data_IF_863689404230
#
_entry.id   IF_863689404230
#
_cell.length_a   1.000
_cell.length_b   1.000
_cell.length_c   1.000
_cell.angle_alpha   90.00
_cell.angle_beta   90.00
_cell.angle_gamma   90.00
#
_symmetry.space_group_name_H-M   'P 1'
#
loop_
_entity.id
_entity.type
_entity.pdbx_description
1 polymer ?
#
# COMPACT_ATOMS: atom_id res chain seq x y z
N UNK A 1 -32.60 29.52 44.96
CA UNK A 1 -31.20 29.09 44.82
C UNK A 1 -30.67 27.76 43.65
N UNK A 2 -32.30 26.77 43.78
CA UNK A 2 -31.59 25.64 43.36
C UNK A 2 -31.75 25.56 41.64
N UNK A 3 -32.98 26.83 40.78
CA UNK A 3 -33.01 26.35 39.64
C UNK A 3 -31.63 26.75 38.57
N UNK A 4 -31.24 27.71 39.00
CA UNK A 4 -30.41 28.56 38.36
C UNK A 4 -28.76 27.85 38.59
N UNK A 5 -28.70 27.40 39.04
CA UNK A 5 -27.24 25.85 39.59
C UNK A 5 -27.62 25.06 38.27
N UNK A 6 -28.53 24.59 38.02
CA UNK A 6 -29.47 23.24 36.95
C UNK A 6 -29.17 23.95 35.70
N UNK A 7 -29.38 25.37 35.17
CA UNK A 7 -29.13 25.97 34.30
C UNK A 7 -27.83 26.17 33.84
N UNK A 8 -27.20 26.21 34.75
CA UNK A 8 -25.79 26.35 34.48
C UNK A 8 -24.86 25.27 34.12
N UNK A 9 -25.24 24.38 34.51
CA UNK A 9 -24.96 22.65 34.52
C UNK A 9 -25.23 22.54 32.86
N UNK A 10 -26.64 22.40 32.22
CA UNK A 10 -26.87 22.53 31.46
C UNK A 10 -25.98 23.21 30.20
N UNK A 11 -25.66 24.63 30.32
CA UNK A 11 -25.22 25.58 29.45
C UNK A 11 -23.62 25.27 29.21
N UNK A 12 -22.94 24.50 30.47
CA UNK A 12 -21.60 24.72 30.56
C UNK A 12 -21.25 22.78 29.73
N UNK A 13 -22.42 21.76 29.95
CA UNK A 13 -22.49 20.58 28.90
C UNK A 13 -22.20 21.06 27.69
N UNK A 14 -23.29 21.75 26.92
CA UNK A 14 -23.31 21.94 25.57
C UNK A 14 -22.37 22.96 25.14
N UNK A 15 -21.65 23.58 25.79
CA UNK A 15 -20.53 23.89 25.49
C UNK A 15 -19.16 23.08 25.33
N UNK A 16 -19.34 22.21 25.97
CA UNK A 16 -18.19 21.06 25.75
C UNK A 16 -18.38 19.90 24.93
N UNK A 17 -19.41 19.86 24.19
CA UNK A 17 -20.19 18.94 22.86
C UNK A 17 -19.29 19.64 21.66
N UNK A 18 -19.28 21.21 21.50
CA UNK A 18 -19.04 22.06 20.77
C UNK A 18 -17.84 22.03 19.92
N UNK A 19 -16.56 21.75 20.79
CA UNK A 19 -15.60 21.39 21.25
C UNK A 19 -14.55 20.37 20.49
N UNK A 20 -15.56 19.45 20.49
CA UNK A 20 -15.32 17.74 20.13
C UNK A 20 -15.20 17.49 18.12
N UNK A 21 -16.24 18.60 18.19
CA UNK A 21 -16.09 18.16 16.16
C UNK A 21 -15.53 18.83 15.52
N UNK A 22 -14.65 20.02 15.68
CA UNK A 22 -13.45 20.75 15.31
C UNK A 22 -11.99 19.86 14.42
N UNK A 23 -12.32 18.79 15.31
CA UNK A 23 -11.22 18.20 15.32
C UNK A 23 -10.19 17.00 13.89
N UNK A 24 -11.43 17.29 12.95
CA UNK A 24 -11.33 16.68 11.51
C UNK A 24 -11.14 17.47 10.52
N UNK A 25 -10.38 18.66 10.16
CA UNK A 25 -9.95 19.03 9.04
C UNK A 25 -8.93 19.20 9.22
N UNK A 26 -7.76 18.73 9.72
CA UNK A 26 -6.77 18.79 8.93
C UNK A 26 -6.80 18.29 7.74
N UNK A 27 -6.58 18.89 6.61
CA UNK A 27 -6.80 18.96 5.18
C UNK A 27 -5.24 18.12 5.31
N UNK A 28 -4.77 17.18 4.59
CA UNK A 28 -3.61 16.53 4.97
C UNK A 28 -3.04 16.81 3.09
N UNK A 29 -2.23 18.12 3.41
CA UNK A 29 -1.39 19.22 2.28
C UNK A 29 -0.13 18.14 2.06
N UNK A 30 -0.18 16.85 2.54
CA UNK A 30 0.89 15.57 2.78
C UNK A 30 0.50 15.07 0.98
N UNK A 31 1.96 14.66 0.62
CA UNK A 31 1.92 13.39 -0.26
C UNK A 31 1.58 12.73 -0.26
N UNK A 32 0.67 11.90 -1.07
CA UNK A 32 0.10 10.67 -1.01
C UNK A 32 1.43 9.61 -1.11
N UNK A 33 1.76 9.02 0.15
CA UNK A 33 2.39 7.76 -0.21
C UNK A 33 2.57 6.13 -0.89
N UNK A 34 3.25 5.96 -1.91
CA UNK A 34 2.99 5.39 -2.71
C UNK A 34 3.53 3.77 -1.79
N UNK A 35 3.42 2.95 -1.29
CA UNK A 35 3.99 1.76 -0.68
C UNK A 35 4.50 0.51 -1.51
N UNK A 36 5.19 -0.06 -1.75
CA UNK A 36 5.61 -1.24 -2.50
C UNK A 36 6.80 -1.96 -1.79
N UNK A 37 5.94 -3.64 -1.63
CA UNK A 37 6.66 -4.44 -0.97
C UNK A 37 7.30 -5.47 -2.03
N UNK A 38 8.27 -6.32 -1.34
CA UNK A 38 9.38 -7.10 -2.36
C UNK A 38 9.97 -7.71 -1.12
N UNK A 39 9.85 -9.17 -1.72
CA UNK A 39 11.00 -10.60 -0.73
C UNK A 39 12.75 -10.37 -0.97
N UNK A 40 12.77 -9.16 -1.98
CA UNK A 40 14.26 -9.52 -2.46
C UNK A 40 15.31 -8.71 -1.72
N UNK A 41 16.62 -8.89 -1.55
CA UNK A 41 17.40 -8.13 -0.51
C UNK A 41 17.95 -6.84 -1.15
N UNK A 42 18.16 -5.49 -0.70
CA UNK A 42 18.42 -4.21 -1.69
C UNK A 42 19.81 -4.43 -2.40
N UNK A 43 20.28 -5.15 -2.60
CA UNK A 43 21.31 -5.35 -3.83
C UNK A 43 20.79 -5.97 -5.13
N UNK A 44 19.62 -6.69 -5.07
CA UNK A 44 18.95 -7.77 -5.74
C UNK A 44 18.98 -6.49 -7.33
N UNK A 45 18.43 -7.20 -8.30
CA UNK A 45 18.28 -6.32 -9.72
C UNK A 45 16.56 -5.86 -9.64
N UNK A 46 16.05 -6.36 -9.09
CA UNK A 46 14.53 -6.17 -9.03
C UNK A 46 14.16 -5.14 -7.51
N UNK A 47 15.27 -4.83 -6.93
CA UNK A 47 15.30 -3.57 -5.90
C UNK A 47 15.89 -2.40 -6.53
N UNK A 48 16.93 -2.49 -7.47
CA UNK A 48 17.51 -1.62 -7.98
C UNK A 48 16.23 -1.12 -9.28
N UNK A 49 15.88 -1.95 -9.50
CA UNK A 49 14.55 -1.26 -10.84
C UNK A 49 13.41 -0.51 -10.00
N UNK A 50 12.80 -0.94 -9.07
CA UNK A 50 12.25 -0.29 -7.65
C UNK A 50 12.54 1.16 -7.80
N UNK A 51 14.29 1.50 -7.67
CA UNK A 51 14.59 2.49 -6.67
C UNK A 51 14.65 3.47 -8.22
N UNK A 52 15.01 3.03 -9.75
CA UNK A 52 14.46 3.89 -10.92
C UNK A 52 13.19 4.35 -10.77
N UNK A 53 12.30 3.14 -10.72
CA UNK A 53 10.80 3.63 -10.36
C UNK A 53 10.62 4.80 -9.13
N UNK A 54 11.01 4.64 -8.10
CA UNK A 54 10.90 6.21 -7.28
C UNK A 54 11.71 6.78 -7.94
N UNK A 55 12.61 7.20 -8.60
CA UNK A 55 13.56 8.14 -8.34
C UNK A 55 12.27 8.55 -9.90
N UNK A 56 11.70 8.33 -10.89
CA UNK A 56 10.77 8.77 -12.12
C UNK A 56 9.68 9.56 -11.79
N UNK A 57 9.36 8.58 -10.66
CA UNK A 57 8.03 8.80 -10.29
C UNK A 57 8.41 10.56 -9.34
N UNK A 58 9.10 10.26 -8.12
CA UNK A 58 9.28 11.07 -7.85
C UNK A 58 10.01 12.76 -8.13
N UNK A 59 10.31 12.39 -9.22
CA UNK A 59 11.47 13.80 -10.30
C UNK A 59 10.18 14.16 -10.78
N UNK A 60 8.81 13.62 -11.30
CA UNK A 60 7.68 14.18 -12.10
C UNK A 60 6.94 14.40 -11.39
N UNK A 61 6.23 13.73 -10.29
CA UNK A 61 4.91 14.12 -9.46
C UNK A 61 5.70 13.99 -7.82
N UNK A 62 6.67 14.15 -7.84
CA UNK A 62 6.96 14.49 -6.35
C UNK A 62 6.71 15.26 -5.49
N UNK A 63 5.86 16.23 -6.18
CA UNK A 63 4.80 17.10 -5.19
C UNK A 63 4.09 16.66 -4.93
N UNK A 64 3.26 15.69 -5.64
CA UNK A 64 1.98 15.01 -4.77
C UNK A 64 2.22 13.41 -4.09
N UNK A 65 2.82 12.87 -4.65
CA UNK A 65 3.51 11.55 -4.78
C UNK A 65 4.95 11.31 -4.02
N UNK A 66 4.77 10.28 -2.82
CA UNK A 66 6.28 9.94 -2.37
C UNK A 66 6.04 8.66 -2.39
N UNK A 67 7.55 7.65 -3.10
CA UNK A 67 7.58 6.15 -2.88
C UNK A 67 8.50 5.64 -1.59
N UNK A 68 7.27 4.63 -1.06
CA UNK A 68 8.56 3.93 -0.07
C UNK A 68 8.21 2.53 -0.32
N UNK A 69 10.10 1.90 -0.56
CA UNK A 69 10.23 0.58 -0.64
C UNK A 69 10.61 0.11 -0.28
N UNK A 70 9.97 -1.50 0.35
CA UNK A 70 10.12 -2.49 1.61
C UNK A 70 10.74 -3.94 1.21
N UNK A 71 11.65 -3.66 1.38
CA UNK A 71 12.48 -4.82 0.66
C UNK A 71 12.59 -5.98 1.73
N UNK A 72 13.29 -7.34 1.42
CA UNK A 72 13.41 -7.90 2.52
C UNK A 72 12.35 -8.90 3.50
N UNK A 73 11.25 -9.11 2.85
CA UNK A 73 9.98 -9.17 3.25
C UNK A 73 9.22 -8.46 5.05
N UNK A 74 10.14 -7.02 4.78
CA UNK A 74 9.97 -6.40 5.84
C UNK A 74 8.31 -5.91 6.11
N UNK A 75 7.58 -6.36 5.37
CA UNK A 75 5.65 -5.97 5.66
C UNK A 75 5.16 -7.47 5.67
N UNK A 76 5.99 -8.86 6.30
CA UNK A 76 5.66 -9.80 5.78
C UNK A 76 6.11 -11.01 4.72
N UNK A 77 5.52 -12.18 4.80
CA UNK A 77 5.60 -12.91 3.53
C UNK A 77 5.54 -12.18 2.25
N UNK A 78 5.75 -12.84 1.17
CA UNK A 78 5.03 -12.70 0.15
C UNK A 78 3.35 -12.72 0.26
N UNK A 79 2.58 -13.97 0.59
CA UNK A 79 1.59 -13.84 0.91
C UNK A 79 0.84 -12.77 1.81
N UNK A 80 1.52 -12.44 2.85
CA UNK A 80 1.34 -11.52 3.89
C UNK A 80 0.67 -10.15 2.97
N UNK A 81 1.96 -9.68 2.38
CA UNK A 81 2.39 -8.15 1.30
C UNK A 81 1.19 -8.61 0.16
N UNK A 82 0.69 -9.71 -0.18
CA UNK A 82 -0.36 -9.42 -1.49
C UNK A 82 -1.83 -9.43 -0.58
N UNK A 83 -1.98 -10.15 0.73
CA UNK A 83 -3.29 -9.70 1.58
C UNK A 83 -3.24 -8.13 1.89
N UNK A 84 -1.82 -7.39 1.85
CA UNK A 84 -2.16 -6.04 2.47
C UNK A 84 -1.83 -5.21 1.27
N UNK A 85 -2.29 -5.66 -0.04
CA UNK A 85 -2.65 -4.70 -0.96
C UNK A 85 -3.78 -4.99 -1.28
N UNK A 86 -4.26 -6.20 -1.10
CA UNK A 86 -5.89 -6.53 -1.34
C UNK A 86 -6.97 -5.72 -0.49
N UNK A 87 -6.54 -5.09 0.87
CA UNK A 87 -6.78 -4.28 1.68
C UNK A 87 -6.67 -3.19 1.65
N UNK A 88 -5.67 -2.32 0.63
CA UNK A 88 -5.32 -1.14 -0.01
C UNK A 88 -4.01 -0.53 1.39
N UNK A 89 -3.71 -1.56 2.36
CA UNK A 89 -2.63 -0.83 3.05
C UNK A 89 -1.32 -0.73 2.45
N UNK A 90 -0.84 -1.33 1.74
CA UNK A 90 0.29 -0.95 0.60
C UNK A 90 -0.55 -0.82 -0.98
N UNK A 91 0.34 0.01 -1.49
CA UNK A 91 -0.21 -0.03 -3.19
C UNK A 91 0.42 -0.74 -4.09
N UNK A 92 1.18 -1.81 -4.01
CA UNK A 92 1.98 -2.34 -5.01
C UNK A 92 2.92 -3.50 -4.19
N UNK A 93 2.66 -4.62 -4.96
CA UNK A 93 3.63 -5.80 -4.17
C UNK A 93 4.34 -6.18 -5.34
N UNK A 94 5.23 -6.62 -5.14
CA UNK A 94 6.29 -7.63 -6.79
C UNK A 94 6.47 -8.95 -5.78
N UNK A 95 6.04 -10.33 -6.49
CA UNK A 95 5.70 -11.28 -5.83
C UNK A 95 5.89 -12.35 -7.23
N UNK A 96 6.34 -13.74 -7.00
CA UNK A 96 6.45 -14.54 -8.05
C UNK A 96 4.81 -15.09 -8.68
N UNK A 97 4.77 -15.36 -9.52
CA UNK A 97 3.47 -16.13 -10.09
C UNK A 97 3.02 -17.15 -8.97
N UNK A 98 4.09 -17.96 -8.60
CA UNK A 98 3.85 -19.21 -7.38
C UNK A 98 2.84 -18.52 -6.19
N UNK A 99 3.24 -17.64 -5.53
CA UNK A 99 2.69 -16.56 -4.23
C UNK A 99 1.34 -16.45 -4.88
N UNK A 100 0.56 -16.23 -5.95
CA UNK A 100 -0.43 -15.42 -6.65
C UNK A 100 -1.57 -16.80 -6.66
N UNK A 101 -0.97 -18.36 -7.14
CA UNK A 101 -1.92 -19.50 -6.67
C UNK A 101 -3.08 -19.30 -5.91
N UNK A 102 -2.65 -18.95 -5.02
CA UNK A 102 -3.51 -18.84 -3.53
C UNK A 102 -4.64 -18.31 -3.99
N UNK A 103 -4.30 -17.10 -4.30
CA UNK A 103 -5.00 -15.92 -4.70
C UNK A 103 -6.31 -15.60 -5.87
N UNK A 104 -5.62 -16.58 -6.98
CA UNK A 104 -6.16 -16.86 -8.00
C UNK A 104 -5.78 -18.24 -8.62
N UNK A 105 -6.59 -19.28 -8.92
CA UNK A 105 -6.04 -20.19 -9.82
C UNK A 105 -5.77 -20.36 -11.37
N UNK A 106 -5.87 -18.73 -11.77
CA UNK A 106 -5.51 -18.63 -12.97
C UNK A 106 -4.31 -18.56 -13.11
N UNK A 107 -3.48 -18.46 -11.85
CA UNK A 107 -1.81 -18.19 -12.01
C UNK A 107 -1.39 -19.59 -11.77
N UNK A 108 -1.98 -20.57 -11.41
CA UNK A 108 -1.60 -22.41 -11.58
C UNK A 108 -1.09 -22.40 -13.68
N UNK A 109 -1.30 -22.42 -14.11
CA UNK A 109 -0.60 -22.25 -15.48
C UNK A 109 0.88 -21.79 -15.68
N UNK A 110 0.99 -20.62 -15.10
CA UNK A 110 2.70 -20.62 -15.23
C UNK A 110 3.69 -21.72 -14.09
N UNK A 111 3.00 -22.39 -13.34
CA UNK A 111 3.61 -23.91 -12.78
C UNK A 111 3.48 -25.03 -13.67
N UNK A 112 2.75 -24.69 -14.65
CA UNK A 112 2.79 -25.51 -15.51
C UNK A 112 4.20 -26.23 -16.05
N UNK A 113 4.85 -27.37 -15.80
CA UNK A 113 5.95 -28.17 -16.25
C UNK A 113 5.17 -28.60 -18.11
N UNK A 114 6.69 -27.26 -18.91
CA UNK A 114 6.89 -27.90 -20.19
C UNK A 114 5.23 -26.56 -21.05
N UNK A 115 5.40 -25.60 -19.89
CA UNK A 115 4.03 -24.66 -20.54
C UNK A 115 4.46 -23.99 -22.09
N UNK A 116 6.17 -24.00 -21.75
CA UNK A 116 6.51 -22.72 -22.96
C UNK A 116 7.87 -23.50 -23.36
N UNK A 117 7.93 -24.17 -24.85
CA UNK A 117 8.68 -25.22 -25.67
C UNK A 117 10.50 -24.50 -25.92
N UNK A 118 10.28 -23.56 -25.12
CA UNK A 118 11.83 -22.14 -25.68
C UNK A 118 11.46 -21.19 -25.09
N UNK A 119 12.43 -19.91 -24.54
CA UNK A 119 12.26 -18.62 -24.38
C UNK A 119 11.66 -17.83 -25.36
N UNK A 120 11.87 -18.30 -27.06
CA UNK A 120 11.59 -17.42 -27.55
C UNK A 120 10.22 -17.30 -27.68
N UNK A 121 9.10 -18.57 -27.52
CA UNK A 121 7.75 -18.93 -26.94
C UNK A 121 7.77 -18.33 -25.82
N UNK A 122 8.40 -18.41 -24.67
CA UNK A 122 7.82 -17.20 -23.63
C UNK A 122 7.91 -15.55 -23.77
N UNK A 123 9.07 -15.46 -24.36
CA UNK A 123 8.79 -13.84 -24.87
C UNK A 123 7.70 -13.45 -25.81
N UNK A 124 8.12 -14.10 -26.65
CA UNK A 124 6.23 -13.81 -27.17
C UNK A 124 5.04 -13.73 -26.81
N UNK A 125 4.35 -14.36 -25.87
CA UNK A 125 3.58 -14.64 -25.17
C UNK A 125 3.46 -13.97 -24.03
N UNK A 126 4.42 -13.16 -23.31
CA UNK A 126 4.12 -12.43 -22.27
C UNK A 126 4.68 -10.86 -22.69
N UNK A 127 5.35 -10.49 -24.01
CA UNK A 127 5.04 -9.06 -24.55
C UNK A 127 3.63 -8.64 -25.22
#
# INVERSE_FOLDING_TARGET
MKGIMKKAVFLAAAGMTALALSGCSAGSSGKRIVRISHAQSETHPEHLGLLAFKEYVEERLGDKYEVQIFPNELLGSAQKAIELTQTGAIDFVVAGTANLETFADVYEIFSMPYLFDSEEVYKAVMQ
#
